data_IF_834437400502
#
_entry.id   IF_834437400502
#
_cell.length_a   1.000
_cell.length_b   1.000
_cell.length_c   1.000
_cell.angle_alpha   90.00
_cell.angle_beta   90.00
_cell.angle_gamma   90.00
#
_symmetry.space_group_name_H-M   'P 1'
#
loop_
_entity.id
_entity.type
_entity.pdbx_description
1 polymer ?
#
# COMPACT_ATOMS: atom_id res chain seq x y z
N UNK A 1 8.66 17.05 -15.30
CA UNK A 1 8.77 15.63 -15.88
C UNK A 1 7.24 14.96 -15.76
N UNK A 2 6.78 14.42 -16.20
CA UNK A 2 5.62 13.53 -16.28
C UNK A 2 5.37 12.77 -15.20
N UNK A 3 4.93 12.68 -14.07
CA UNK A 3 4.91 11.44 -13.32
C UNK A 3 4.55 9.94 -13.90
N UNK A 4 5.46 9.12 -14.04
CA UNK A 4 5.31 7.83 -14.87
C UNK A 4 4.18 7.11 -14.21
N UNK A 5 3.30 6.92 -14.77
CA UNK A 5 1.96 5.65 -14.12
C UNK A 5 2.56 4.29 -13.73
N UNK A 6 2.38 3.64 -12.81
CA UNK A 6 2.69 2.71 -12.54
C UNK A 6 1.90 1.15 -13.30
N UNK A 7 2.27 0.55 -14.08
CA UNK A 7 1.65 -0.21 -15.07
C UNK A 7 1.35 -1.60 -14.31
N UNK A 8 2.13 -2.56 -13.09
CA UNK A 8 2.41 -3.64 -12.80
C UNK A 8 2.91 -3.41 -11.24
N UNK A 9 2.56 -4.61 -10.61
CA UNK A 9 3.08 -5.20 -9.32
C UNK A 9 3.95 -6.21 -10.01
N UNK A 10 5.01 -6.88 -8.81
CA UNK A 10 5.28 -8.27 -9.42
C UNK A 10 5.47 -8.85 -7.73
N UNK A 11 5.24 -9.97 -7.93
CA UNK A 11 5.77 -10.32 -6.36
C UNK A 11 6.59 -11.55 -6.45
N UNK A 12 7.40 -11.82 -6.25
CA UNK A 12 8.59 -12.86 -6.47
C UNK A 12 9.14 -13.43 -4.71
N UNK A 13 8.61 -15.02 -5.17
CA UNK A 13 8.80 -15.54 -4.11
C UNK A 13 10.10 -16.28 -3.89
N UNK A 14 10.33 -16.50 -2.60
CA UNK A 14 11.63 -17.56 -2.25
C UNK A 14 11.74 -18.70 -2.97
N UNK A 15 11.03 -19.40 -3.95
CA UNK A 15 10.92 -20.60 -4.61
C UNK A 15 11.29 -19.52 -5.86
N UNK A 16 11.45 -18.72 -6.48
CA UNK A 16 11.11 -18.41 -7.78
C UNK A 16 10.29 -18.23 -8.92
N UNK A 17 9.03 -18.46 -7.70
CA UNK A 17 7.47 -18.07 -8.77
C UNK A 17 7.38 -16.23 -8.46
N UNK A 18 6.99 -16.00 -9.55
CA UNK A 18 6.57 -14.73 -9.46
C UNK A 18 5.34 -14.67 -10.04
N UNK A 19 4.61 -13.95 -9.69
CA UNK A 19 2.86 -12.71 -9.73
C UNK A 19 3.13 -11.80 -10.17
N UNK A 20 2.79 -11.56 -11.28
CA UNK A 20 2.50 -9.95 -11.50
C UNK A 20 0.83 -9.66 -11.43
N UNK A 21 0.83 -7.87 -11.03
CA UNK A 21 -0.90 -7.70 -10.73
C UNK A 21 -0.86 -6.30 -11.54
N UNK A 22 -1.75 -6.47 -12.15
CA UNK A 22 -2.16 -4.94 -12.81
C UNK A 22 -2.64 -4.44 -12.44
N UNK A 23 -3.76 -4.41 -11.21
CA UNK A 23 -4.44 -3.69 -10.45
C UNK A 23 -3.99 -4.09 -9.20
N UNK A 24 -3.67 -3.29 -8.22
CA UNK A 24 -3.40 -3.44 -6.94
C UNK A 24 -2.68 -1.72 -6.10
N UNK A 25 -2.30 -2.11 -4.93
CA UNK A 25 -2.04 -0.15 -4.04
C UNK A 25 -0.72 -1.44 -3.34
N UNK A 26 0.21 -1.04 -3.55
CA UNK A 26 1.28 -1.54 -2.15
C UNK A 26 1.81 -0.04 -1.23
N UNK A 27 1.80 -0.61 0.28
CA UNK A 27 1.97 0.96 0.79
C UNK A 27 3.70 0.25 1.51
N UNK A 28 4.81 1.36 0.68
CA UNK A 28 6.26 1.26 1.19
C UNK A 28 6.44 2.20 2.48
N UNK A 29 6.80 1.32 3.90
CA UNK A 29 7.03 1.58 5.07
C UNK A 29 8.70 1.66 4.74
N UNK A 30 9.74 2.87 4.85
CA UNK A 30 10.95 3.23 4.80
C UNK A 30 11.49 4.05 6.22
N UNK A 31 11.81 3.20 7.18
CA UNK A 31 12.22 3.54 8.55
C UNK A 31 13.82 4.47 8.61
N UNK A 32 13.87 6.01 8.66
CA UNK A 32 14.72 6.91 8.22
C UNK A 32 15.85 6.11 9.31
N UNK A 33 17.09 6.17 8.99
CA UNK A 33 17.91 5.57 9.87
C UNK A 33 18.69 7.20 10.71
N UNK A 34 18.84 6.63 11.48
CA UNK A 34 19.03 8.54 12.49
C UNK A 34 18.21 9.23 12.42
N UNK A 35 16.31 9.13 12.38
CA UNK A 35 16.03 10.04 12.26
C UNK A 35 14.32 8.82 12.86
N UNK A 36 13.14 9.66 14.23
CA UNK A 36 12.57 9.17 14.50
C UNK A 36 11.27 9.12 13.84
N UNK A 37 11.64 9.12 12.49
CA UNK A 37 10.23 9.33 11.52
C UNK A 37 10.33 7.99 10.83
N UNK A 38 9.17 7.85 10.05
CA UNK A 38 9.42 6.75 8.52
C UNK A 38 8.60 7.63 7.53
N UNK A 39 9.08 7.40 6.23
CA UNK A 39 8.64 7.90 5.31
C UNK A 39 7.47 6.76 4.56
N UNK A 40 6.27 7.15 4.28
CA UNK A 40 5.76 6.16 3.91
C UNK A 40 4.96 6.43 2.65
N UNK A 41 5.21 5.43 1.55
CA UNK A 41 4.84 5.73 0.11
C UNK A 41 3.72 4.87 -0.26
N UNK A 42 2.57 5.27 -1.08
CA UNK A 42 1.69 4.80 -1.80
C UNK A 42 1.92 4.69 -3.25
N UNK A 43 1.88 3.63 -3.45
CA UNK A 43 2.31 3.21 -4.60
C UNK A 43 1.11 2.65 -5.23
N UNK A 44 0.54 2.44 -6.70
CA UNK A 44 -0.83 2.28 -7.08
C UNK A 44 -0.67 2.31 -8.54
N UNK A 45 -1.35 1.04 -9.08
CA UNK A 45 -1.50 0.67 -10.03
C UNK A 45 -2.79 -0.02 -10.71
N UNK A 46 -3.75 0.64 -11.55
CA UNK A 46 -5.12 0.39 -12.17
C UNK A 46 -6.20 0.82 -10.72
N UNK A 47 -5.84 1.96 -10.04
CA UNK A 47 -6.63 2.04 -9.03
C UNK A 47 -7.05 3.69 -9.14
N UNK A 48 -8.66 3.26 -9.40
CA UNK A 48 -9.62 4.37 -9.68
C UNK A 48 -9.77 5.43 -8.35
N UNK A 49 -10.46 5.90 -8.31
CA UNK A 49 -11.36 6.98 -7.05
C UNK A 49 -12.16 5.95 -6.57
N UNK A 50 -12.51 5.31 -6.57
CA UNK A 50 -13.62 4.10 -6.64
C UNK A 50 -13.02 3.49 -5.79
N UNK A 51 -11.78 2.38 -5.98
CA UNK A 51 -11.16 1.48 -5.47
C UNK A 51 -10.45 2.57 -3.95
N UNK A 52 -9.91 3.27 -4.17
CA UNK A 52 -9.25 3.80 -3.02
C UNK A 52 -9.84 4.22 -2.24
N UNK A 53 -11.44 4.62 -2.59
CA UNK A 53 -12.27 5.03 -1.35
C UNK A 53 -12.57 3.43 -0.52
N UNK A 54 -12.78 2.79 -1.25
CA UNK A 54 -13.06 1.54 -0.65
C UNK A 54 -11.63 0.55 0.13
N UNK A 55 -10.54 0.92 -0.55
CA UNK A 55 -9.32 0.50 0.44
C UNK A 55 -9.28 1.54 1.72
N UNK A 56 -9.32 2.65 1.62
CA UNK A 56 -9.26 3.62 2.64
C UNK A 56 -10.57 2.92 4.11
N UNK A 57 -11.73 3.11 3.29
CA UNK A 57 -12.72 2.08 4.52
C UNK A 57 -12.68 0.66 4.83
N UNK A 58 -11.90 -0.06 4.19
CA UNK A 58 -11.44 -1.19 4.46
C UNK A 58 -10.62 -0.96 5.45
N UNK A 59 -9.87 -0.27 5.78
CA UNK A 59 -8.71 -0.34 6.77
C UNK A 59 -8.92 0.40 7.85
N UNK A 60 -10.26 1.49 7.38
CA UNK A 60 -10.47 2.03 8.52
C UNK A 60 -11.32 1.27 9.54
N UNK A 61 -12.23 0.70 8.81
CA UNK A 61 -13.11 -0.89 9.39
C UNK A 61 -12.62 -1.82 10.12
N UNK A 62 -11.51 -2.35 9.42
CA UNK A 62 -10.38 -2.97 10.12
C UNK A 62 -9.56 -2.51 11.34
N UNK A 63 -9.12 -1.23 11.61
CA UNK A 63 -8.90 -0.58 12.57
C UNK A 63 -10.22 -0.58 13.70
N UNK A 64 -11.14 -0.45 13.50
CA UNK A 64 -12.51 -0.09 14.78
C UNK A 64 -12.27 -1.67 15.15
N UNK A 65 -12.77 -2.81 14.29
CA UNK A 65 -12.18 -3.96 14.56
C UNK A 65 -11.47 -4.42 15.58
N UNK A 66 -10.44 -3.78 15.19
CA UNK A 66 -9.17 -4.75 16.22
C UNK A 66 -8.57 -3.68 16.95
N UNK A 67 -9.82 -2.50 17.66
CA UNK A 67 -9.97 -1.76 18.29
C UNK A 67 -8.87 -0.96 18.59
N UNK A 68 -7.92 -0.77 17.45
CA UNK A 68 -6.79 0.47 17.33
C UNK A 68 -7.04 1.81 17.65
N UNK A 69 -8.10 2.11 17.14
CA UNK A 69 -8.82 3.77 18.09
C UNK A 69 -9.15 3.43 19.32
N UNK A 70 -9.00 2.73 20.24
CA UNK A 70 -9.42 2.71 21.47
C UNK A 70 -8.34 3.15 22.09
N UNK A 71 -6.82 2.81 21.56
CA UNK A 71 -5.98 2.55 22.22
C UNK A 71 -5.22 3.85 21.60
N UNK A 72 -5.69 4.63 21.36
CA UNK A 72 -5.04 6.52 20.96
C UNK A 72 -5.46 7.12 21.57
#
# INVERSE_FOLDING_TARGET
>A
MKDKDIKSFTVEYEDGEKKSFEKGFMVEIRENVGAEDATVTFNMCGIGGQDLYLIISSVIQFGNQIGFFDKI
#
